data_IF_751575961444
#
_entry.id   IF_751575961444
#
_cell.length_a   1.000
_cell.length_b   1.000
_cell.length_c   1.000
_cell.angle_alpha   90.00
_cell.angle_beta   90.00
_cell.angle_gamma   90.00
#
_symmetry.space_group_name_H-M   'P 1'
#
loop_
_entity.id
_entity.type
_entity.pdbx_description
1 polymer ?
#
# COMPACT_ATOMS: atom_id res chain seq x y z
N UNK A 1 2.82 -4.81 -10.38
CA UNK A 1 1.33 -5.21 -10.59
C UNK A 1 0.70 -4.83 -11.51
N UNK A 2 1.03 -3.91 -12.53
CA UNK A 2 0.58 -3.27 -13.25
C UNK A 2 0.71 -3.70 -14.84
N UNK A 3 0.60 -5.27 -15.15
CA UNK A 3 0.82 -5.28 -17.02
C UNK A 3 -0.94 -5.31 -17.19
N UNK A 4 -1.33 -3.98 -17.52
CA UNK A 4 -2.34 -3.82 -18.20
C UNK A 4 -3.66 -3.57 -17.56
N UNK A 5 -3.90 -3.16 -15.86
CA UNK A 5 -5.30 -2.81 -15.47
C UNK A 5 -5.58 -1.78 -15.24
N UNK A 6 -4.54 0.03 -15.60
CA UNK A 6 -4.82 0.79 -15.41
C UNK A 6 -4.60 1.95 -16.77
N UNK A 7 -4.93 1.42 -17.80
CA UNK A 7 -5.16 2.35 -19.19
C UNK A 7 -6.25 2.18 -18.79
N UNK A 8 -7.27 3.93 -18.64
CA UNK A 8 -8.11 4.08 -18.52
C UNK A 8 -8.83 3.96 -19.65
N UNK A 9 -10.04 4.14 -20.08
CA UNK A 9 -10.84 4.11 -21.06
C UNK A 9 -10.71 5.33 -22.32
N UNK A 10 -10.14 5.54 -23.19
CA UNK A 10 -10.18 6.99 -23.61
C UNK A 10 -11.52 7.80 -23.58
N UNK A 11 -12.85 7.26 -23.94
CA UNK A 11 -13.70 8.04 -23.67
C UNK A 11 -14.04 8.37 -22.25
N UNK A 12 -13.43 7.63 -20.97
CA UNK A 12 -13.69 8.24 -20.09
C UNK A 12 -13.25 8.98 -19.40
N UNK A 13 -11.80 9.00 -20.07
CA UNK A 13 -10.59 10.08 -20.25
C UNK A 13 -11.05 11.39 -20.71
N UNK A 14 -11.57 11.02 -21.61
CA UNK A 14 -12.45 12.75 -22.25
C UNK A 14 -13.22 13.22 -21.40
N UNK A 15 -13.89 12.64 -21.29
CA UNK A 15 -15.18 12.63 -20.56
C UNK A 15 -14.51 13.34 -19.34
N UNK A 16 -13.60 12.82 -18.30
CA UNK A 16 -13.19 13.15 -17.01
C UNK A 16 -12.42 14.96 -17.52
N UNK A 17 -12.11 14.73 -18.74
CA UNK A 17 -11.22 16.10 -19.01
C UNK A 17 -12.56 17.20 -19.26
N UNK A 18 -13.28 16.72 -19.80
CA UNK A 18 -14.50 18.29 -20.39
C UNK A 18 -15.30 18.85 -18.88
N UNK A 19 -15.58 17.64 -18.07
CA UNK A 19 -15.88 17.64 -16.94
C UNK A 19 -15.11 18.49 -15.84
N UNK A 20 -13.40 18.13 -15.78
CA UNK A 20 -12.54 18.78 -15.13
C UNK A 20 -12.85 17.90 -13.48
N UNK A 21 -13.12 16.73 -13.98
CA UNK A 21 -13.29 14.97 -13.19
C UNK A 21 -12.01 14.76 -12.65
N UNK A 22 -11.41 14.85 -11.55
CA UNK A 22 -9.66 14.03 -11.17
C UNK A 22 -10.02 12.61 -11.37
N UNK A 23 -9.02 12.26 -12.64
CA UNK A 23 -9.22 10.37 -12.10
C UNK A 23 -7.84 9.92 -11.18
N UNK A 24 -8.14 9.31 -9.99
CA UNK A 24 -7.56 9.31 -9.62
C UNK A 24 -7.14 7.38 -9.37
N UNK A 25 -5.46 6.73 -10.08
CA UNK A 25 -5.42 5.20 -10.08
C UNK A 25 -4.48 4.82 -9.04
N UNK A 26 -4.66 3.98 -8.48
CA UNK A 26 -4.16 3.22 -7.23
C UNK A 26 -2.43 2.74 -7.55
N UNK A 27 -1.59 3.54 -7.97
CA UNK A 27 -0.06 2.85 -8.07
C UNK A 27 0.70 2.26 -7.19
N UNK A 28 -0.09 1.20 -6.59
CA UNK A 28 0.65 -0.02 -5.43
C UNK A 28 1.65 -0.28 -6.03
N UNK A 29 2.90 -0.04 -5.19
CA UNK A 29 4.31 -0.52 -5.32
C UNK A 29 4.67 -1.35 -5.52
N UNK A 30 4.92 -2.12 -6.40
CA UNK A 30 5.35 -3.56 -6.45
C UNK A 30 5.86 -4.22 -5.43
N UNK A 31 6.64 -4.07 -4.39
CA UNK A 31 7.17 -4.15 -2.90
C UNK A 31 6.94 -3.21 -2.29
N UNK A 32 5.73 -3.18 -1.02
CA UNK A 32 5.34 -2.47 0.03
C UNK A 32 6.06 -1.95 1.04
N UNK A 33 7.13 -3.29 1.09
CA UNK A 33 7.94 -2.90 2.64
C UNK A 33 9.18 -3.44 1.83
N UNK A 34 10.32 -2.71 1.08
CA UNK A 34 11.38 -3.28 0.64
C UNK A 34 12.11 -3.87 1.94
N UNK A 35 12.99 -4.71 1.99
CA UNK A 35 14.37 -5.29 3.40
C UNK A 35 14.57 -4.22 4.10
N UNK A 36 15.04 -3.24 3.68
CA UNK A 36 15.65 -1.97 3.79
C UNK A 36 15.18 -1.31 5.00
N UNK A 37 13.87 -1.29 4.54
CA UNK A 37 12.60 -0.02 4.93
C UNK A 37 12.40 -0.33 6.15
N UNK A 38 11.59 -2.18 5.98
CA UNK A 38 11.69 -2.97 7.04
C UNK A 38 12.84 -2.90 8.61
N UNK A 39 13.91 -3.15 8.33
CA UNK A 39 15.35 -3.62 8.98
C UNK A 39 15.64 -2.20 9.52
N UNK A 40 14.84 -0.62 8.93
CA UNK A 40 15.04 0.36 9.38
C UNK A 40 14.16 0.63 10.57
N UNK A 41 12.53 0.27 9.91
CA UNK A 41 11.51 0.34 10.98
C UNK A 41 11.48 0.24 11.95
N UNK A 42 12.63 -1.46 12.05
CA UNK A 42 12.58 -2.07 13.34
C UNK A 42 13.75 -1.89 14.19
N UNK A 43 14.92 -0.91 13.80
CA UNK A 43 15.62 -0.50 14.27
C UNK A 43 15.23 0.51 15.42
N UNK A 44 14.35 1.43 15.01
CA UNK A 44 13.36 2.25 15.58
C UNK A 44 12.59 1.66 17.01
N UNK A 45 11.60 0.61 17.01
CA UNK A 45 10.93 0.09 17.74
C UNK A 45 11.29 -1.16 18.59
N UNK A 46 12.95 -1.49 17.61
CA UNK A 46 13.43 -2.96 18.72
C UNK A 46 14.62 -2.84 18.88
N UNK A 47 15.14 -1.26 19.56
CA UNK A 47 16.59 -1.64 19.26
C UNK A 47 17.62 -2.89 19.72
N UNK A 48 16.86 -3.71 20.87
CA UNK A 48 17.96 -4.74 21.71
C UNK A 48 18.09 -6.00 20.76
N UNK A 49 17.04 -6.22 19.30
CA UNK A 49 16.93 -7.57 18.52
C UNK A 49 18.09 -7.87 17.68
N UNK A 50 18.97 -8.49 17.58
CA UNK A 50 18.93 -9.16 16.46
C UNK A 50 18.26 -8.61 15.05
N UNK A 51 17.82 -7.74 14.89
CA UNK A 51 17.19 -7.54 13.52
C UNK A 51 17.58 -7.72 12.26
N UNK A 52 18.86 -8.01 12.09
CA UNK A 52 19.92 -8.65 10.90
C UNK A 52 19.19 -10.06 10.68
N UNK A 53 19.12 -10.63 11.79
CA UNK A 53 18.59 -12.62 11.34
C UNK A 53 16.76 -12.28 10.57
N UNK A 54 16.13 -11.09 10.99
CA UNK A 54 14.78 -11.41 10.74
C UNK A 54 14.23 -11.14 9.59
N UNK A 55 13.52 -11.80 8.43
CA UNK A 55 13.12 -11.52 7.18
C UNK A 55 12.00 -11.26 7.01
N UNK A 56 11.47 -10.47 6.09
CA UNK A 56 10.41 -10.25 6.21
C UNK A 56 9.05 -11.25 5.47
N UNK A 57 7.77 -11.93 5.92
CA UNK A 57 7.52 -13.52 5.46
C UNK A 57 6.06 -12.69 4.46
N UNK A 58 5.73 -12.13 5.05
CA UNK A 58 4.25 -11.45 4.22
C UNK A 58 3.66 -10.37 4.94
N UNK A 59 3.05 -9.30 4.44
CA UNK A 59 2.50 -7.93 4.69
C UNK A 59 0.73 -7.75 4.22
N UNK A 60 0.53 -7.65 5.16
CA UNK A 60 -1.50 -7.42 5.07
C UNK A 60 -1.56 -5.81 5.04
N UNK A 61 -2.20 -6.01 4.17
CA UNK A 61 -3.13 -4.14 4.93
C UNK A 61 -4.29 -4.62 4.68
N UNK A 62 -4.73 -3.90 6.09
CA UNK A 62 -6.50 -3.33 6.29
C UNK A 62 -6.56 -2.50 6.22
N UNK A 63 -8.26 -2.35 5.41
CA UNK A 63 -9.03 -1.11 5.91
C UNK A 63 -9.95 -1.23 6.84
N UNK A 64 -10.30 -0.57 7.57
CA UNK A 64 -11.44 -0.59 8.06
C UNK A 64 -12.38 0.77 7.66
N UNK A 65 -13.48 0.26 7.33
CA UNK A 65 -14.09 1.15 6.16
C UNK A 65 -15.97 1.08 7.34
N UNK A 66 -16.28 2.32 7.49
CA UNK A 66 -17.53 3.10 7.96
C UNK A 66 -18.94 3.05 6.35
N UNK A 67 -19.37 1.48 6.53
CA UNK A 67 -20.29 0.96 5.46
C UNK A 67 -21.18 2.06 4.77
N UNK A 68 -21.89 2.72 5.98
CA UNK A 68 -23.03 3.78 5.24
C UNK A 68 -22.72 4.99 5.00
N UNK A 69 -21.23 5.38 5.21
CA UNK A 69 -20.63 6.58 4.47
C UNK A 69 -19.84 6.20 3.50
N UNK A 70 -19.01 5.18 3.15
CA UNK A 70 -18.25 5.01 2.55
C UNK A 70 -16.95 5.58 2.94
N UNK A 71 -16.60 5.95 4.36
CA UNK A 71 -15.47 6.80 4.84
C UNK A 71 -14.44 5.88 5.53
N UNK A 72 -13.24 5.50 5.18
CA UNK A 72 -12.49 5.30 5.38
C UNK A 72 -11.56 5.26 7.50
N UNK A 73 -12.13 4.12 7.93
CA UNK A 73 -11.78 5.07 9.59
C UNK A 73 -10.49 4.39 9.86
N UNK A 74 -9.74 3.61 9.70
CA UNK A 74 -8.75 3.10 9.79
C UNK A 74 -7.70 2.30 8.25
N UNK A 75 -6.73 2.57 7.91
CA UNK A 75 -5.96 1.71 7.54
C UNK A 75 -4.52 1.77 8.44
N UNK A 76 -4.27 0.23 7.85
CA UNK A 76 -2.54 0.19 8.58
C UNK A 76 -2.20 -1.31 7.64
N UNK A 77 -0.47 -1.69 8.13
CA UNK A 77 -0.20 -2.64 7.91
C UNK A 77 -0.27 -4.16 8.83
N UNK A 78 0.03 -5.07 8.93
CA UNK A 78 0.61 -5.91 9.79
C UNK A 78 1.44 -6.74 9.05
N UNK A 79 2.36 -7.03 9.78
CA UNK A 79 3.58 -7.92 9.12
C UNK A 79 4.08 -8.97 10.26
N UNK A 80 4.50 -9.97 9.52
CA UNK A 80 5.21 -11.29 9.73
C UNK A 80 6.41 -11.18 9.59
N UNK A 81 7.48 -11.58 10.46
CA UNK A 81 8.84 -11.88 10.05
C UNK A 81 9.29 -13.45 10.50
N UNK A 82 10.67 -13.75 10.28
CA UNK A 82 10.85 -15.16 10.42
C UNK A 82 12.24 -14.46 10.38
N UNK A 83 12.43 -15.38 11.87
CA UNK A 83 13.54 -15.10 12.91
C UNK A 83 14.12 -16.28 13.67
#
# INVERSE_FOLDING_TARGET
>A
NLASCCIMPPDLTEFAKQFDIQLLTHNDPKELLPEETFQEALKESAPECQISTWTPVWILRYSVIVKTRGIIKMKGYLQARKG
#
